data_IF_378769465633
#
_entry.id   IF_378769465633
#
_cell.length_a   1.000
_cell.length_b   1.000
_cell.length_c   1.000
_cell.angle_alpha   90.00
_cell.angle_beta   90.00
_cell.angle_gamma   90.00
#
_symmetry.space_group_name_H-M   'P 1'
#
loop_
_entity.id
_entity.type
_entity.pdbx_description
1 polymer ?
#
# COMPACT_ATOMS: atom_id res chain seq x y z
N UNK A 1 30.77 19.19 -6.38
CA UNK A 1 29.26 18.22 -7.44
C UNK A 1 28.35 18.60 -6.64
N UNK A 2 27.56 19.32 -7.75
CA UNK A 2 25.98 20.06 -7.48
C UNK A 2 25.07 18.58 -7.58
N UNK A 3 23.88 18.94 -6.42
CA UNK A 3 23.12 17.89 -6.60
C UNK A 3 22.16 17.95 -7.86
N UNK A 4 22.23 17.23 -9.14
CA UNK A 4 21.24 17.30 -10.36
C UNK A 4 19.89 17.62 -9.71
N UNK A 5 19.51 18.72 -10.02
CA UNK A 5 17.62 18.99 -9.22
C UNK A 5 17.05 18.04 -10.12
N UNK A 6 16.22 17.33 -9.57
CA UNK A 6 15.07 16.45 -10.23
C UNK A 6 14.11 16.94 -10.83
N UNK A 7 13.52 17.18 -12.44
CA UNK A 7 12.93 17.54 -13.30
C UNK A 7 11.45 16.87 -12.33
N UNK A 8 10.69 18.11 -12.37
CA UNK A 8 8.96 17.88 -11.79
C UNK A 8 8.19 16.81 -12.33
N UNK A 9 8.50 16.63 -13.84
CA UNK A 9 7.76 15.41 -13.80
C UNK A 9 8.41 13.59 -13.11
N UNK A 10 9.55 13.97 -13.13
CA UNK A 10 9.80 12.55 -12.44
C UNK A 10 9.91 12.01 -11.15
N UNK A 11 9.94 13.17 -10.65
CA UNK A 11 9.16 13.19 -9.04
C UNK A 11 8.16 12.67 -8.86
N UNK A 12 6.89 13.16 -9.59
CA UNK A 12 5.51 12.46 -9.57
C UNK A 12 5.68 10.95 -10.01
N UNK A 13 5.63 10.59 -11.12
CA UNK A 13 6.28 9.40 -11.07
C UNK A 13 6.73 8.27 -9.97
N UNK A 14 7.87 8.65 -9.27
CA UNK A 14 8.36 8.17 -8.59
C UNK A 14 7.47 7.78 -7.27
N UNK A 15 6.89 9.37 -7.03
CA UNK A 15 5.46 8.88 -5.93
C UNK A 15 4.47 8.22 -5.77
N UNK A 16 3.67 7.93 -7.22
CA UNK A 16 2.44 7.09 -7.66
C UNK A 16 3.01 5.48 -7.63
N UNK A 17 4.74 5.16 -8.34
CA UNK A 17 5.22 4.03 -8.12
C UNK A 17 5.43 3.61 -6.29
N UNK A 18 5.68 4.27 -5.84
CA UNK A 18 6.14 3.80 -4.57
C UNK A 18 4.66 3.58 -3.86
N UNK A 19 3.81 4.73 -3.63
CA UNK A 19 2.61 4.87 -2.83
C UNK A 19 2.15 3.65 -3.45
N UNK A 20 2.08 3.16 -4.63
CA UNK A 20 1.06 1.78 -4.90
C UNK A 20 2.07 0.28 -4.59
N UNK A 21 3.56 0.49 -4.46
CA UNK A 21 4.87 -0.15 -3.65
C UNK A 21 4.08 -0.63 -2.42
N UNK A 22 4.05 0.11 -1.55
CA UNK A 22 3.42 0.50 -0.21
C UNK A 22 2.36 -0.35 -0.13
N UNK A 23 1.38 0.36 -0.48
CA UNK A 23 -0.05 0.23 -0.43
C UNK A 23 -0.15 -1.75 -0.63
N UNK A 24 0.29 -1.92 -1.90
CA UNK A 24 0.30 -3.62 -2.04
C UNK A 24 1.46 -4.43 -1.14
N UNK A 25 2.22 -3.76 -0.60
CA UNK A 25 2.74 -3.95 0.58
C UNK A 25 2.38 -4.45 1.73
N UNK A 26 0.99 -3.65 2.34
CA UNK A 26 0.53 -3.32 3.56
C UNK A 26 -0.46 -4.95 3.52
N UNK A 27 -1.54 -4.69 2.07
CA UNK A 27 -1.91 -6.11 1.86
C UNK A 27 -1.25 -7.53 1.61
N UNK A 28 -0.15 -7.40 1.33
CA UNK A 28 0.87 -8.77 1.29
C UNK A 28 0.86 -9.03 2.68
N UNK A 29 1.60 -8.46 3.22
CA UNK A 29 2.02 -8.34 4.82
C UNK A 29 0.90 -8.84 5.57
N UNK A 30 -0.49 -7.84 5.66
CA UNK A 30 -1.62 -8.56 5.71
C UNK A 30 -2.28 -9.81 5.54
N UNK A 31 -2.20 -10.13 4.71
CA UNK A 31 -2.47 -11.38 4.33
C UNK A 31 -1.63 -12.96 4.28
N UNK A 32 -0.60 -12.13 3.96
CA UNK A 32 0.42 -13.33 4.31
C UNK A 32 0.97 -13.60 5.90
N UNK A 33 1.13 -12.49 6.75
CA UNK A 33 0.59 -12.30 8.15
C UNK A 33 -0.21 -13.17 8.51
N UNK A 34 -1.61 -13.45 8.49
CA UNK A 34 -3.07 -14.09 8.66
C UNK A 34 -2.65 -15.43 8.34
N UNK A 35 -2.75 -15.84 7.15
CA UNK A 35 -1.98 -17.29 6.68
C UNK A 35 -1.33 -17.92 7.91
N UNK A 36 0.19 -16.91 7.71
CA UNK A 36 1.52 -17.85 8.21
C UNK A 36 0.89 -17.99 9.49
N UNK A 37 -0.03 -17.04 10.34
CA UNK A 37 -0.25 -17.45 11.85
C UNK A 37 -1.16 -18.31 12.09
N UNK A 38 -2.10 -18.47 11.13
CA UNK A 38 -3.28 -19.46 11.25
C UNK A 38 -2.95 -20.44 10.72
N UNK A 39 -1.83 -21.04 10.00
CA UNK A 39 -1.44 -22.50 9.48
C UNK A 39 -0.73 -22.37 10.92
N UNK A 40 0.09 -21.98 11.42
CA UNK A 40 1.17 -22.16 12.53
C UNK A 40 0.43 -22.45 13.58
N UNK A 41 -0.75 -21.89 14.23
CA UNK A 41 -1.21 -22.08 14.91
C UNK A 41 -2.36 -22.15 15.50
N UNK A 42 -3.24 -22.74 14.44
CA UNK A 42 -4.85 -23.17 14.10
C UNK A 42 -5.57 -22.18 14.31
N UNK A 43 -5.30 -20.54 14.55
CA UNK A 43 -5.98 -19.64 14.96
C UNK A 43 -6.79 -19.15 13.62
N UNK A 44 -7.55 -19.51 13.27
CA UNK A 44 -8.55 -19.32 11.95
C UNK A 44 -9.54 -18.19 12.15
N UNK A 45 -10.11 -18.61 13.42
CA UNK A 45 -11.01 -17.90 14.19
C UNK A 45 -10.48 -16.48 14.83
N UNK A 46 -9.78 -16.23 15.23
CA UNK A 46 -8.65 -15.58 16.16
C UNK A 46 -9.09 -14.23 16.26
N UNK A 47 -10.43 -13.41 16.94
CA UNK A 47 -10.27 -11.95 16.82
C UNK A 47 -9.36 -10.57 17.40
N UNK A 48 -8.13 -11.51 17.78
CA UNK A 48 -7.40 -10.47 17.98
C UNK A 48 -5.98 -10.61 16.55
N UNK A 49 -5.88 -11.64 15.81
CA UNK A 49 -5.25 -11.63 14.62
C UNK A 49 -6.00 -11.28 13.85
N UNK A 50 -7.33 -11.28 13.65
CA UNK A 50 -8.32 -10.13 12.94
C UNK A 50 -8.58 -8.57 12.93
N UNK A 51 -8.10 -8.62 14.51
CA UNK A 51 -8.46 -6.99 14.68
C UNK A 51 -6.75 -6.44 14.30
N UNK A 52 -5.77 -7.02 14.04
CA UNK A 52 -4.37 -6.32 13.65
C UNK A 52 -4.22 -6.66 12.35
N UNK A 53 -4.69 -7.63 11.45
CA UNK A 53 -5.05 -7.93 10.06
C UNK A 53 -5.79 -7.18 9.05
N UNK A 54 -6.95 -6.56 9.64
CA UNK A 54 -8.02 -5.75 9.50
C UNK A 54 -7.58 -4.78 9.10
N UNK A 55 -7.00 -3.80 9.85
CA UNK A 55 -6.03 -2.11 9.69
C UNK A 55 -5.09 -2.73 8.70
N UNK A 56 -3.84 -3.13 8.59
CA UNK A 56 -3.41 -3.37 7.46
C UNK A 56 -4.13 -3.85 6.13
N UNK A 57 -5.30 -4.15 5.96
CA UNK A 57 -5.86 -4.56 4.49
C UNK A 57 -6.65 -3.39 4.28
N UNK A 58 -7.07 -2.31 5.19
CA UNK A 58 -7.92 -1.21 4.74
C UNK A 58 -6.94 -0.17 4.65
N UNK A 59 -5.51 -0.04 5.01
CA UNK A 59 -5.25 0.86 4.86
C UNK A 59 -4.48 1.09 4.00
N UNK A 60 -3.85 -0.57 3.33
CA UNK A 60 -3.03 -0.79 2.03
C UNK A 60 -4.24 -0.67 0.92
N UNK A 61 -5.48 -1.14 0.93
CA UNK A 61 -6.71 -0.57 0.58
C UNK A 61 -6.64 0.95 -0.30
N UNK A 62 -7.05 1.60 1.09
CA UNK A 62 -7.11 3.15 1.09
C UNK A 62 -6.21 3.93 0.51
N UNK A 63 -4.72 2.96 0.56
CA UNK A 63 -3.51 3.97 -0.25
C UNK A 63 -3.81 3.48 -1.69
N UNK A 64 -4.08 2.55 -1.77
CA UNK A 64 -4.29 2.05 -3.39
C UNK A 64 -5.30 2.96 -4.08
N UNK A 65 -6.12 3.29 -3.56
CA UNK A 65 -7.45 4.40 -3.79
C UNK A 65 -7.21 5.42 -4.15
N UNK A 66 -6.49 5.81 -2.99
CA UNK A 66 -6.04 7.45 -2.88
C UNK A 66 -4.67 7.38 -3.85
N UNK A 67 -3.71 6.34 -4.41
CA UNK A 67 -3.01 6.51 -5.49
C UNK A 67 -4.18 6.71 -6.91
N UNK A 68 -5.04 5.71 -6.93
CA UNK A 68 -5.77 6.30 -8.20
C UNK A 68 -6.41 7.36 -8.64
N UNK A 69 -6.82 8.06 -7.53
CA UNK A 69 -7.74 9.10 -7.47
C UNK A 69 -6.51 9.98 -7.82
N UNK A 70 -5.31 10.41 -7.28
CA UNK A 70 -4.44 11.21 -7.44
C UNK A 70 -3.92 11.15 -9.07
N UNK A 71 -3.52 9.83 -9.27
CA UNK A 71 -3.81 9.74 -11.07
C UNK A 71 -4.63 10.30 -12.13
N UNK A 72 -5.87 9.97 -11.31
CA UNK A 72 -7.17 10.38 -12.18
C UNK A 72 -7.17 12.31 -12.18
N UNK A 73 -7.06 12.79 -11.32
CA UNK A 73 -7.01 14.08 -11.38
C UNK A 73 -5.90 14.64 -11.77
N UNK A 74 -4.82 13.95 -11.97
CA UNK A 74 -3.57 14.27 -13.06
C UNK A 74 -3.89 14.69 -14.30
N UNK A 75 -4.54 13.02 -14.86
CA UNK A 75 -4.37 13.47 -16.37
C UNK A 75 -6.44 13.95 -16.47
N UNK A 76 -6.51 14.79 -15.97
CA UNK A 76 -7.70 15.63 -16.30
C UNK A 76 -8.06 16.93 -16.12
N UNK A 77 -6.52 17.37 -15.48
CA UNK A 77 -6.15 18.50 -16.17
C UNK A 77 -4.89 18.88 -16.79
N UNK A 78 -4.86 17.56 -17.03
CA UNK A 78 -4.18 17.89 -18.88
C UNK A 78 -4.55 17.55 -19.97
#
# INVERSE_FOLDING_TARGET
MEPKSMNGGQSKRWRHFWGRFMGLGLLFIGVGFYFGWSLLYGTWTDVGLYSFVIVLVVFGLLELALVQTKIKEENSIQ
#
